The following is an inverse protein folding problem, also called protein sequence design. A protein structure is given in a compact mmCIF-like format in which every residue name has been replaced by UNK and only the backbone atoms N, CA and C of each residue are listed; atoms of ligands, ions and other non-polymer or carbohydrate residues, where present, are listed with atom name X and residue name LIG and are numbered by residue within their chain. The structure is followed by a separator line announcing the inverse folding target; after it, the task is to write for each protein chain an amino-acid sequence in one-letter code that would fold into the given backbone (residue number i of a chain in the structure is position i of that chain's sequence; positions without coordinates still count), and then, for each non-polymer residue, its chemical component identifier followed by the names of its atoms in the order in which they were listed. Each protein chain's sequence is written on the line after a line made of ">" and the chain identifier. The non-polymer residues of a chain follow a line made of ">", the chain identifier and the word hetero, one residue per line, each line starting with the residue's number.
data_IF_030881720947
#
_entry.id   IF_030881720947
#
_cell.length_a   1.000
_cell.length_b   1.000
_cell.length_c   1.000
_cell.angle_alpha   90.00
_cell.angle_beta   90.00
_cell.angle_gamma   90.00
#
_symmetry.space_group_name_H-M   'P 1'
#
loop_
_entity.id
_entity.type
_entity.pdbx_description
1 polymer ?
#
# COMPACT_ATOMS: atom_id res chain seq x y z
N UNK A 1 -15.42 13.06 -18.09
CA UNK A 1 -15.00 13.42 -16.75
C UNK A 1 -13.63 13.43 -16.33
N UNK A 2 -13.05 13.81 -15.58
CA UNK A 2 -11.80 13.76 -14.91
C UNK A 2 -11.94 12.83 -14.17
N UNK A 3 -11.19 11.78 -14.13
CA UNK A 3 -11.22 10.48 -13.08
C UNK A 3 -10.82 10.46 -12.05
N UNK A 4 -11.95 10.75 -10.69
CA UNK A 4 -10.99 11.19 -9.61
C UNK A 4 -10.30 10.28 -8.90
N UNK A 5 -9.33 10.69 -8.00
CA UNK A 5 -8.77 10.28 -6.86
C UNK A 5 -9.64 10.32 -5.87
N UNK A 6 -9.70 9.22 -4.95
CA UNK A 6 -10.77 8.69 -3.92
C UNK A 6 -10.03 8.14 -2.63
N UNK A 7 -9.91 8.82 -1.13
CA UNK A 7 -9.15 8.39 -0.50
C UNK A 7 -10.25 7.78 0.81
N UNK A 8 -9.85 6.51 1.09
CA UNK A 8 -10.70 6.12 2.71
C UNK A 8 -9.98 5.50 3.30
N UNK A 9 -9.68 6.38 4.78
CA UNK A 9 -8.91 6.09 5.77
C UNK A 9 -9.93 5.72 6.75
N UNK A 10 -9.60 4.85 7.49
CA UNK A 10 -9.53 4.19 8.78
C UNK A 10 -8.73 3.07 9.47
N UNK A 11 -9.57 3.04 11.06
CA UNK A 11 -8.40 2.01 11.70
C UNK A 11 -8.50 0.69 10.86
N UNK A 12 -7.43 -0.40 11.29
CA UNK A 12 -8.08 -1.72 11.07
C UNK A 12 -9.27 -2.23 11.45
N UNK A 13 -9.77 -3.24 10.64
CA UNK A 13 -11.50 -3.95 11.18
C UNK A 13 -12.16 -2.65 11.00
N UNK A 14 -12.41 -1.44 10.17
CA UNK A 14 -13.73 -0.56 10.02
C UNK A 14 -14.25 -0.85 8.76
N UNK A 15 -13.71 -1.82 7.71
CA UNK A 15 -14.84 -2.14 6.73
C UNK A 15 -14.16 -1.45 5.87
N UNK A 16 -13.13 -0.54 6.00
CA UNK A 16 -12.62 0.53 4.59
C UNK A 16 -12.16 -0.19 4.25
N UNK A 17 -11.54 -1.62 3.74
CA UNK A 17 -11.22 -2.04 2.29
C UNK A 17 -12.33 -3.00 1.62
N UNK A 18 -13.89 -3.16 2.26
CA UNK A 18 -14.75 -3.57 1.71
C UNK A 18 -15.47 -2.43 0.97
N UNK A 19 -15.37 -1.31 1.30
CA UNK A 19 -16.09 0.06 0.99
C UNK A 19 -15.52 0.20 -0.08
N UNK A 20 -13.86 0.51 -0.14
CA UNK A 20 -12.83 1.11 -1.14
C UNK A 20 -12.86 -0.10 -2.47
N UNK A 21 -12.39 -1.14 -2.00
CA UNK A 21 -13.17 -1.93 -2.91
C UNK A 21 -14.57 -1.84 -4.20
N UNK A 22 -15.20 -2.15 -3.25
CA UNK A 22 -16.88 -2.13 -4.44
C UNK A 22 -17.25 -0.62 -5.16
N UNK A 23 -16.02 0.61 -4.34
CA UNK A 23 -16.63 1.58 -4.95
C UNK A 23 -15.38 1.72 -6.08
N UNK A 24 -14.43 1.17 -6.18
CA UNK A 24 -13.63 1.20 -7.05
C UNK A 24 -14.57 0.38 -8.41
N UNK A 25 -14.59 -0.99 -8.13
CA UNK A 25 -15.91 -1.53 -8.69
C UNK A 25 -16.74 -0.90 -9.95
N UNK A 26 -17.32 -0.44 -9.24
CA UNK A 26 -18.92 0.17 -9.46
C UNK A 26 -18.20 1.25 -10.45
N UNK A 27 -17.08 1.92 -9.89
CA UNK A 27 -16.26 2.88 -10.99
C UNK A 27 -15.86 3.08 -12.39
N UNK A 28 -15.05 1.41 -11.91
CA UNK A 28 -14.18 0.85 -12.62
C UNK A 28 -12.82 1.71 -12.71
N UNK A 29 -12.53 1.73 -11.54
CA UNK A 29 -11.47 2.59 -11.04
C UNK A 29 -10.17 1.49 -10.12
N UNK A 30 -9.31 1.67 -9.71
CA UNK A 30 -7.91 0.99 -9.81
C UNK A 30 -8.43 1.19 -8.10
N UNK A 31 -8.31 -0.03 -7.55
CA UNK A 31 -8.41 0.11 -5.91
C UNK A 31 -6.87 -0.26 -5.47
N UNK A 32 -6.09 0.64 -4.27
CA UNK A 32 -4.78 0.02 -3.95
C UNK A 32 -5.04 0.16 -2.20
N UNK A 33 -4.63 -0.76 -1.54
CA UNK A 33 -3.99 -1.19 -0.45
C UNK A 33 -2.70 -0.28 -0.03
N UNK A 34 -2.89 0.44 0.35
CA UNK A 34 -1.43 1.45 0.66
C UNK A 34 -0.13 0.51 1.62
N UNK A 35 -1.10 0.01 2.37
CA UNK A 35 -0.77 -1.45 3.69
C UNK A 35 -0.32 -2.32 2.90
N UNK A 36 -0.68 -2.54 1.98
CA UNK A 36 0.58 -3.70 1.20
C UNK A 36 1.87 -3.25 0.46
N UNK A 37 2.04 -2.16 0.88
CA UNK A 37 3.10 -1.18 0.03
C UNK A 37 4.14 -1.54 1.44
N UNK A 38 3.94 -1.19 2.25
CA UNK A 38 4.47 -1.28 3.87
C UNK A 38 5.01 -2.26 4.09
N UNK A 39 4.15 -3.55 3.93
CA UNK A 39 4.34 -4.68 4.40
C UNK A 39 5.29 -5.62 3.08
N UNK A 40 5.29 -5.20 1.86
CA UNK A 40 6.24 -5.77 0.82
C UNK A 40 7.81 -4.56 0.75
N UNK A 41 7.55 -3.99 1.69
CA UNK A 41 9.14 -3.29 1.49
C UNK A 41 9.29 -4.02 3.04
N UNK A 42 8.82 -4.11 4.02
CA UNK A 42 9.21 -4.85 5.43
C UNK A 42 9.63 -6.17 5.05
N UNK A 43 8.79 -6.69 4.33
CA UNK A 43 9.28 -8.65 3.90
C UNK A 43 10.77 -8.10 3.37
N UNK A 44 11.11 -7.24 2.20
CA UNK A 44 12.45 -6.89 1.53
C UNK A 44 13.08 -6.63 2.95
N UNK A 45 13.33 -6.39 3.65
CA UNK A 45 14.44 -5.72 4.84
C UNK A 45 14.05 -6.67 5.46
N UNK A 46 13.53 -8.02 6.19
CA UNK A 46 13.46 -8.94 6.47
C UNK A 46 14.39 -9.99 5.56
N UNK A 47 14.07 -10.16 4.62
CA UNK A 47 14.51 -11.35 3.56
C UNK A 47 16.01 -10.86 2.95
N UNK A 48 16.41 -9.46 3.45
CA UNK A 48 17.89 -9.16 3.41
C UNK A 48 18.49 -9.01 4.61
N UNK A 49 17.78 -9.11 5.99
CA UNK A 49 18.25 -8.81 7.55
C UNK A 49 18.72 -7.80 7.41
N UNK A 50 18.20 -6.66 7.04
CA UNK A 50 18.15 -4.92 7.29
C UNK A 50 18.21 -4.84 8.68
N UNK A 51 18.37 -4.48 9.66
CA UNK A 51 18.13 -3.78 11.28
C UNK A 51 17.15 -2.97 10.58
N UNK A 52 16.01 -3.36 11.80
CA UNK A 52 14.31 -2.30 11.52
C UNK A 52 15.07 -1.05 12.34
N UNK A 53 15.92 -1.02 12.98
CA UNK A 53 16.10 0.46 13.64
C UNK A 53 17.02 1.14 12.44
N UNK A 54 17.41 0.48 11.99
CA UNK A 54 18.90 1.73 10.98
C UNK A 54 17.71 1.83 9.80
N UNK A 55 17.32 3.45 10.23
CA UNK A 55 16.74 4.46 9.46
C UNK A 55 17.27 4.64 7.55
N UNK A 56 18.37 4.86 8.35
CA UNK A 56 18.88 4.97 6.79
C UNK A 56 19.52 3.96 5.84
N UNK A 57 19.40 3.04 6.56
CA UNK A 57 19.33 1.90 5.63
C UNK A 57 17.97 1.33 5.09
N UNK A 58 16.96 1.70 5.35
CA UNK A 58 15.90 1.42 5.41
C UNK A 58 15.08 2.02 4.31
N UNK A 59 15.56 3.69 4.43
CA UNK A 59 15.38 4.65 3.50
C UNK A 59 16.10 4.20 2.03
N UNK A 60 17.39 3.96 1.98
CA UNK A 60 18.64 3.38 1.03
C UNK A 60 17.54 2.14 0.22
N UNK A 61 16.77 1.74 1.32
CA UNK A 61 15.90 -0.46 0.58
C UNK A 61 14.67 0.53 -0.38
N UNK A 62 13.90 1.58 0.31
CA UNK A 62 12.68 1.59 0.14
C UNK A 62 13.38 2.99 -1.40
N UNK A 63 14.20 3.10 -1.23
CA UNK A 63 14.65 3.74 -2.87
C UNK A 63 14.89 3.03 -4.15
N UNK A 64 15.62 2.32 -3.37
CA UNK A 64 15.64 0.52 -4.47
C UNK A 64 14.73 -0.24 -4.83
N UNK A 65 13.51 -0.08 -4.05
CA UNK A 65 12.64 -1.17 -4.33
C UNK A 65 11.64 -0.48 -5.36
N UNK A 66 10.75 -1.67 -6.33
CA UNK A 66 9.38 -1.40 -6.97
C UNK A 66 8.76 -1.95 -6.15
N UNK A 67 7.60 -1.30 -6.08
CA UNK A 67 6.38 -2.40 -5.51
C UNK A 67 5.34 -1.98 -6.68
N UNK A 68 4.71 -3.09 -7.10
CA UNK A 68 3.28 -3.14 -7.86
C UNK A 68 2.29 -3.63 -7.07
N UNK A 69 1.13 -3.12 -7.21
CA UNK A 69 -0.35 -3.65 -6.88
C UNK A 69 -1.25 -3.87 -7.80
N UNK A 70 -1.63 -5.16 -8.41
CA UNK A 70 -2.58 -5.48 -9.09
C UNK A 70 -4.08 -5.95 -8.47
N UNK A 71 -5.08 -5.97 -9.36
CA UNK A 71 -6.33 -6.87 -8.72
C UNK A 71 -6.07 -7.89 -8.32
N UNK A 72 -6.67 -8.36 -7.26
CA UNK A 72 -6.67 -10.15 -7.13
C UNK A 72 -7.04 -10.52 -7.90
N UNK A 73 -6.77 -11.97 -7.91
CA UNK A 73 -7.43 -13.39 -8.52
C UNK A 73 -8.96 -13.60 -7.56
N UNK A 74 -9.60 -14.36 -8.00
CA UNK A 74 -10.78 -14.47 -7.12
C UNK A 74 -10.30 -15.70 -6.29
N UNK A 75 -9.08 -16.77 -6.67
CA UNK A 75 -8.91 -17.33 -5.40
C UNK A 75 -8.06 -16.17 -4.42
N UNK A 76 -7.32 -15.51 -4.51
CA UNK A 76 -6.73 -14.41 -4.02
C UNK A 76 -7.39 -13.54 -2.75
N UNK A 77 -8.75 -13.28 -3.85
CA UNK A 77 -9.44 -12.59 -2.93
C UNK A 77 -10.68 -13.17 -1.75
N UNK A 78 -10.80 -14.91 -1.90
CA UNK A 78 -11.20 -15.52 -1.34
C UNK A 78 -10.79 -15.80 -0.24
N UNK A 79 -9.22 -15.71 -0.31
CA UNK A 79 -8.37 -15.39 1.14
C UNK A 79 -8.17 -14.60 2.14
N UNK A 80 -8.77 -13.58 1.56
CA UNK A 80 -8.87 -12.27 2.44
C UNK A 80 -7.94 -11.43 1.74
N UNK A 81 -6.81 -11.42 0.53
CA UNK A 81 -6.63 -10.75 -0.19
C UNK A 81 -6.86 -9.52 -1.05
N UNK A 82 -6.10 -8.39 -0.62
CA UNK A 82 -6.84 -7.06 -1.62
C UNK A 82 -6.61 -6.38 -2.53
N UNK A 83 -4.69 -6.99 -2.98
CA UNK A 83 -3.99 -6.81 -4.41
C UNK A 83 -3.32 -7.83 -4.39
N UNK A 84 -3.02 -8.32 -5.71
CA UNK A 84 -1.46 -9.25 -5.72
C UNK A 84 0.04 -8.12 -5.66
N UNK A 85 0.25 -8.68 -5.01
CA UNK A 85 1.86 -7.82 -4.74
C UNK A 85 2.90 -8.07 -5.00
N UNK A 86 3.75 -7.54 -6.23
CA UNK A 86 4.92 -7.57 -6.71
C UNK A 86 5.71 -6.61 -6.01
N UNK A 87 6.94 -7.04 -5.67
CA UNK A 87 7.79 -6.74 -5.12
C UNK A 87 9.49 -7.26 -5.82
N UNK A 88 9.53 -5.89 -6.66
CA UNK A 88 10.94 -5.94 -7.72
C UNK A 88 10.78 -7.22 -8.89
N UNK A 89 9.27 -6.77 -9.16
CA UNK A 89 8.99 -8.37 -10.26
C UNK A 89 8.85 -9.28 -9.50
N UNK A 90 8.74 -10.08 -8.35
CA UNK A 90 8.37 -11.04 -7.55
C UNK A 90 7.09 -10.98 -6.80
N UNK A 91 6.18 -11.87 -7.44
CA UNK A 91 4.66 -11.92 -6.58
C UNK A 91 5.14 -12.25 -5.26
N UNK A 92 4.20 -11.53 -4.17
CA UNK A 92 4.84 -11.70 -2.81
C UNK A 92 3.31 -11.92 -2.04
N UNK A 93 2.28 -11.86 -2.91
CA UNK A 93 1.03 -11.36 -1.87
C UNK A 93 0.64 -12.09 -1.00
N UNK A 94 1.15 -13.65 -0.86
CA UNK A 94 0.72 -14.66 0.36
C UNK A 94 2.11 -14.23 1.63
N UNK A 95 3.18 -14.05 1.22
CA UNK A 95 4.02 -13.73 2.30
C UNK A 95 3.99 -12.78 3.27
N UNK A 96 3.96 -11.44 2.25
CA UNK A 96 3.80 -10.42 2.94
C UNK A 96 1.98 -10.13 4.53
N UNK A 97 1.65 -10.94 4.60
CA UNK A 97 0.66 -11.27 5.32
C UNK A 97 0.78 -11.87 6.43
N UNK A 98 1.97 -12.22 6.38
CA UNK A 98 2.52 -12.93 7.96
C UNK A 98 2.57 -11.99 9.24
N UNK A 99 2.89 -12.63 10.26
CA UNK A 99 2.54 -11.95 11.78
C UNK A 99 3.78 -11.35 11.48
N UNK A 100 4.78 -11.99 11.03
CA UNK A 100 6.17 -10.97 11.24
C UNK A 100 6.66 -9.59 10.08
N UNK A 101 5.99 -10.17 8.94
CA UNK A 101 6.05 -9.29 8.31
C UNK A 101 5.15 -7.61 8.74
N UNK A 102 4.30 -8.03 8.93
CA UNK A 102 3.04 -7.09 9.55
C UNK A 102 3.09 -6.47 10.55
N UNK A 103 4.20 -6.49 11.90
CA UNK A 103 4.50 -6.02 12.94
C UNK A 103 5.93 -5.26 11.99
N UNK A 104 6.88 -5.92 11.41
CA UNK A 104 7.15 -5.37 10.62
C UNK A 104 7.38 -3.83 9.95
N UNK A 105 6.47 -3.64 9.38
CA UNK A 105 5.67 -2.97 8.57
C UNK A 105 5.07 -1.99 9.72
N UNK A 106 4.88 -2.01 10.44
CA UNK A 106 4.21 -1.25 11.57
C UNK A 106 5.12 -0.39 12.13
N UNK A 107 6.34 -1.12 12.41
CA UNK A 107 7.77 -0.22 13.01
C UNK A 107 8.00 0.69 11.48
N UNK A 108 8.17 0.05 10.08
CA UNK A 108 8.47 0.68 8.94
C UNK A 108 7.74 2.21 9.01
N UNK A 109 6.25 1.91 9.24
CA UNK A 109 5.39 2.98 8.73
C UNK A 109 5.18 4.25 10.18
N UNK A 110 6.62 3.98 11.34
CA UNK A 110 6.52 5.09 11.80
C UNK A 110 7.98 5.98 11.80
N UNK A 111 9.05 5.17 10.40
CA UNK A 111 9.99 6.30 10.24
C UNK A 111 9.58 7.11 8.80
N UNK A 112 9.78 8.00 9.59
CA UNK A 112 9.83 9.55 8.30
C UNK A 112 10.05 9.37 7.09
N UNK A 113 11.46 8.98 7.02
CA UNK A 113 12.32 8.69 6.00
C UNK A 113 11.34 7.54 4.95
N UNK A 114 11.33 6.57 5.71
CA UNK A 114 10.69 5.29 4.63
C UNK A 114 9.37 6.02 4.15
N UNK A 115 8.16 6.51 5.03
CA UNK A 115 7.33 6.72 4.64
C UNK A 115 7.39 7.68 3.53
N UNK A 116 8.41 8.82 3.11
CA UNK A 116 8.25 9.84 2.39
C UNK A 116 8.47 9.24 0.82
N UNK A 117 9.38 7.93 1.13
CA UNK A 117 9.94 7.74 -0.14
C UNK A 117 8.37 6.95 -0.80
N UNK A 118 7.83 5.91 0.33
CA UNK A 118 6.41 4.93 0.04
C UNK A 118 4.85 6.45 -0.48
N UNK A 119 5.19 7.51 0.38
CA UNK A 119 4.04 8.19 -0.04
C UNK A 119 4.42 9.05 -1.44
N UNK A 120 5.68 8.89 -1.75
CA UNK A 120 5.96 9.35 -3.25
C UNK A 120 5.71 8.51 -4.16
N UNK A 121 5.67 7.20 -4.08
CA UNK A 121 5.59 5.94 -4.94
C UNK A 121 3.39 5.75 -4.92
N UNK A 122 2.73 5.94 -3.83
CA UNK A 122 1.44 6.11 -3.93
C UNK A 122 1.02 7.26 -4.47
N UNK A 123 1.50 8.16 -4.45
CA UNK A 123 1.27 9.75 -5.29
C UNK A 123 1.54 9.77 -7.10
N UNK A 124 2.25 9.08 -7.28
CA UNK A 124 2.45 8.32 -8.87
C UNK A 124 1.78 7.48 -9.14
N UNK A 125 1.56 6.43 -8.38
CA UNK A 125 0.35 5.58 -8.71
C UNK A 125 -1.01 6.12 -8.73
N UNK A 126 -1.16 7.19 -8.43
CA UNK A 126 -2.96 8.01 -8.01
C UNK A 126 -2.42 9.08 -8.99
N UNK A 127 -1.20 9.37 -10.01
CA UNK A 127 -1.44 11.11 -10.44
C UNK A 127 -2.23 10.98 -11.88
N UNK A 128 -2.93 9.74 -12.10
CA UNK A 128 -3.46 9.63 -13.23
C UNK A 128 -5.31 9.57 -13.13
N UNK A 129 -5.65 10.23 -11.68
CA UNK A 129 -6.94 9.47 -11.53
C UNK A 129 -7.35 8.34 -11.10
N UNK A 130 -8.29 8.11 -11.11
CA UNK A 130 -9.12 6.64 -11.82
C UNK A 130 -9.03 5.89 -10.71
N UNK A 131 -8.77 6.09 -9.15
CA UNK A 131 -8.15 5.16 -8.05
C UNK A 131 -8.92 5.60 -6.82
N UNK A 132 -9.20 4.35 -6.57
CA UNK A 132 -9.60 3.99 -4.84
C UNK A 132 -8.40 4.02 -3.59
N UNK A 133 -7.72 4.44 -3.33
CA UNK A 133 -6.99 4.19 -2.20
C UNK A 133 -7.27 3.90 -0.42
N UNK A 134 -7.08 3.10 0.09
CA UNK A 134 -7.45 2.62 1.51
C UNK A 134 -6.21 3.39 2.24
N UNK A 135 -6.23 3.80 3.53
CA UNK A 135 -5.22 3.94 4.48
C UNK A 135 -5.53 4.51 5.87
N UNK A 136 -4.66 5.14 6.33
CA UNK A 136 -4.71 5.50 7.70
C UNK A 136 -5.02 7.37 7.74
N UNK A 137 -4.18 7.55 6.54
CA UNK A 137 -3.36 9.12 6.51
C UNK A 137 -3.85 9.36 5.07
N UNK A 138 -4.31 8.45 3.93
CA UNK A 138 -4.50 8.88 2.60
C UNK A 138 -4.80 10.46 2.24
N UNK A 139 -5.96 10.60 3.13
CA UNK A 139 -6.96 12.29 2.44
C UNK A 139 -6.33 13.37 2.97
N UNK A 140 -5.11 12.64 3.73
CA UNK A 140 -4.35 13.90 4.70
C UNK A 140 -2.87 14.05 4.70
N UNK A 141 -1.96 12.61 3.91
CA UNK A 141 -1.01 13.21 3.43
C UNK A 141 -0.46 12.92 2.16
N UNK A 142 -1.13 11.56 1.66
CA UNK A 142 -0.83 11.23 0.40
C UNK A 142 -1.50 11.33 -0.89
N UNK A 143 -2.79 12.21 -0.70
CA UNK A 143 -3.61 12.66 -1.62
C UNK A 143 -4.64 14.23 -1.10
N UNK A 144 -4.04 15.17 -0.16
CA UNK A 144 -4.48 15.85 0.59
C UNK A 144 -5.79 16.96 -0.61
N UNK A 145 -5.53 16.58 -1.60
CA UNK A 145 -6.31 17.10 -2.85
C UNK A 145 -7.09 16.59 -3.36
N UNK A 146 -7.31 14.83 -3.30
CA UNK A 146 -7.79 13.98 -3.29
C UNK A 146 -9.93 15.03 -3.19
N UNK A 147 -10.12 14.56 -4.60
CA UNK A 147 -11.36 14.71 -5.24
C UNK A 147 -12.61 14.83 -4.34
N UNK A 148 -12.46 13.41 -3.63
CA UNK A 148 -13.10 12.62 -2.27
C UNK A 148 -12.33 12.15 -1.55
N UNK A 149 -12.97 12.20 -0.18
CA UNK A 149 -12.20 11.67 1.09
C UNK A 149 -13.06 11.18 2.17
#
# INVERSE_FOLDING_TARGET
>A
MPQLTIAIDGPAGSGKSSVARRVAELLGYSYLDSGAMYRALALKALERKVPLDNEARLEGLAKETHIELKPPTPELEASGAKNRVFLDGREVTREIRSPEVTQAASKLATIAAVRRVLVAEQQRAGAGGGIVMEGRDIGTVVFPNAELK
#
